data_IF_980205272075
#
_entry.id   IF_980205272075
#
_cell.length_a   1.000
_cell.length_b   1.000
_cell.length_c   1.000
_cell.angle_alpha   90.00
_cell.angle_beta   90.00
_cell.angle_gamma   90.00
#
_symmetry.space_group_name_H-M   'P 1'
#
loop_
_entity.id
_entity.type
_entity.pdbx_description
1 polymer ?
#
# COMPACT_ATOMS: atom_id res chain seq x y z
N UNK A 1 -29.26 1.96 -17.79
CA UNK A 1 -28.39 1.45 -18.24
C UNK A 1 -27.18 0.80 -17.21
N UNK A 2 -27.54 -0.77 -16.97
CA UNK A 2 -26.39 -1.39 -15.77
C UNK A 2 -25.15 -1.40 -16.48
N UNK A 3 -24.39 -0.43 -15.68
CA UNK A 3 -22.97 -0.33 -16.16
C UNK A 3 -22.00 -1.53 -15.15
N UNK A 4 -21.80 -2.20 -16.65
CA UNK A 4 -21.24 -3.18 -16.09
C UNK A 4 -20.40 -3.29 -14.94
N UNK A 5 -20.79 -4.62 -14.40
CA UNK A 5 -20.02 -4.43 -12.35
C UNK A 5 -18.23 -5.05 -12.80
N UNK A 6 -17.40 -4.18 -13.11
CA UNK A 6 -15.96 -4.34 -13.56
C UNK A 6 -15.80 -5.33 -12.09
N UNK A 7 -15.73 -6.39 -12.06
CA UNK A 7 -15.10 -7.17 -10.80
C UNK A 7 -13.57 -6.97 -10.52
N UNK A 8 -13.27 -6.23 -9.56
CA UNK A 8 -11.96 -5.90 -8.80
C UNK A 8 -10.90 -7.34 -9.01
N UNK A 9 -10.07 -7.47 -9.50
CA UNK A 9 -9.26 -8.54 -9.21
C UNK A 9 -7.93 -7.85 -8.21
N UNK A 10 -7.56 -8.49 -7.34
CA UNK A 10 -5.81 -8.28 -7.09
C UNK A 10 -4.80 -9.13 -7.72
N UNK A 11 -3.89 -9.26 -7.76
CA UNK A 11 -3.07 -10.05 -8.45
C UNK A 11 -1.73 -9.90 -7.90
N UNK A 12 -1.12 -11.15 -7.39
CA UNK A 12 0.23 -11.26 -6.54
C UNK A 12 0.89 -11.21 -7.76
N UNK A 13 1.72 -10.12 -7.47
CA UNK A 13 3.12 -9.97 -8.81
C UNK A 13 4.22 -10.83 -7.99
N UNK A 14 5.16 -11.67 -9.16
CA UNK A 14 6.15 -12.50 -8.83
C UNK A 14 7.16 -11.60 -8.03
N UNK A 15 7.80 -11.70 -7.07
CA UNK A 15 9.24 -11.35 -6.94
C UNK A 15 10.30 -12.42 -7.58
N UNK A 16 11.19 -12.02 -8.54
CA UNK A 16 12.40 -12.56 -8.88
C UNK A 16 13.27 -12.41 -7.72
N UNK A 17 13.75 -13.43 -7.29
CA UNK A 17 14.71 -13.14 -5.86
C UNK A 17 15.71 -12.51 -5.54
N UNK A 18 15.52 -11.76 -4.55
CA UNK A 18 16.55 -10.41 -3.70
C UNK A 18 16.40 -9.06 -4.34
N UNK A 19 14.75 -8.82 -4.32
CA UNK A 19 14.67 -7.42 -4.98
C UNK A 19 14.24 -7.26 -3.16
N UNK A 20 15.21 -5.79 -3.08
CA UNK A 20 15.07 -5.09 -1.67
C UNK A 20 14.03 -4.06 -2.05
N UNK A 21 13.37 -4.14 -0.72
CA UNK A 21 11.96 -3.10 -1.07
C UNK A 21 12.81 -1.47 -0.93
N UNK A 22 13.85 -1.67 -0.43
CA UNK A 22 14.28 -0.33 -0.11
C UNK A 22 14.87 0.19 -1.40
N UNK A 23 15.69 -0.71 -3.07
CA UNK A 23 15.54 -0.25 -3.72
C UNK A 23 14.49 -0.23 -5.19
N UNK A 24 13.20 -0.50 -4.62
CA UNK A 24 12.08 -0.49 -5.47
C UNK A 24 10.84 1.06 -4.91
N UNK A 25 11.61 0.84 -3.45
CA UNK A 25 10.32 2.15 -2.81
C UNK A 25 11.50 3.14 -1.86
N UNK A 26 12.32 3.48 -1.85
CA UNK A 26 13.45 4.05 -0.82
C UNK A 26 12.84 5.04 -0.20
N UNK A 27 11.81 5.95 -0.51
CA UNK A 27 11.59 6.62 0.19
C UNK A 27 10.04 6.06 0.79
N UNK A 28 9.66 5.29 0.75
CA UNK A 28 8.40 4.62 1.56
C UNK A 28 9.07 3.80 2.32
N UNK A 29 9.85 3.01 2.15
CA UNK A 29 10.43 2.08 3.19
C UNK A 29 11.41 3.59 4.14
N UNK A 30 11.89 4.22 4.03
CA UNK A 30 12.80 5.41 4.44
C UNK A 30 11.49 6.12 5.61
N UNK A 31 10.49 6.24 5.22
CA UNK A 31 9.13 7.00 5.89
C UNK A 31 8.54 6.13 6.46
N UNK A 32 8.33 4.88 6.52
CA UNK A 32 7.38 3.49 7.59
C UNK A 32 7.96 3.01 7.90
N UNK A 33 10.43 2.56 7.91
CA UNK A 33 10.83 2.06 8.28
C UNK A 33 10.84 1.99 9.86
N UNK A 34 11.60 3.70 10.04
CA UNK A 34 11.78 4.24 10.96
C UNK A 34 12.71 3.65 11.92
N UNK A 35 13.99 2.41 11.30
CA UNK A 35 14.42 1.43 12.34
C UNK A 35 14.26 0.24 12.15
N UNK A 36 12.59 -0.09 12.40
CA UNK A 36 11.94 -1.49 11.97
C UNK A 36 12.49 -2.47 10.96
N UNK A 37 12.82 -3.63 11.19
CA UNK A 37 12.98 -4.85 10.10
C UNK A 37 11.67 -4.67 9.47
N UNK A 38 11.54 -5.35 8.16
CA UNK A 38 10.51 -5.92 7.27
C UNK A 38 11.03 -7.60 7.89
N UNK A 39 9.99 -8.31 8.25
CA UNK A 39 9.73 -9.46 8.26
C UNK A 39 9.27 -10.11 6.74
N UNK A 40 8.72 -9.54 6.11
CA UNK A 40 8.42 -9.81 4.81
C UNK A 40 7.69 -9.26 4.32
N UNK A 41 7.90 -9.03 2.58
CA UNK A 41 6.29 -8.19 1.95
C UNK A 41 6.16 -8.83 0.68
N UNK A 42 5.03 -8.52 0.29
CA UNK A 42 4.04 -9.18 -1.24
C UNK A 42 3.88 -8.05 -1.72
N UNK A 43 4.00 -7.88 -3.34
CA UNK A 43 3.47 -7.00 -4.21
C UNK A 43 2.47 -7.35 -4.65
N UNK A 44 1.33 -6.95 -5.19
CA UNK A 44 0.00 -7.25 -5.77
C UNK A 44 -0.29 -6.09 -6.71
N UNK A 45 -1.16 -6.38 -7.71
CA UNK A 45 -1.72 -5.17 -8.64
C UNK A 45 -3.08 -5.18 -8.74
N UNK A 46 -3.99 -4.13 -8.22
CA UNK A 46 -5.22 -4.02 -8.12
C UNK A 46 -5.65 -3.09 -9.15
N UNK A 47 -6.00 -3.65 -10.75
CA UNK A 47 -6.07 -3.01 -11.89
C UNK A 47 -4.87 -1.82 -12.32
N UNK A 48 -4.90 -0.74 -11.74
CA UNK A 48 -3.24 -0.07 -12.53
C UNK A 48 -2.73 0.61 -11.11
N UNK A 49 -3.56 0.03 -9.81
CA UNK A 49 -2.91 0.38 -9.00
C UNK A 49 -1.75 -0.43 -7.83
N UNK A 50 -0.35 -0.29 -7.65
CA UNK A 50 0.50 -1.04 -7.21
C UNK A 50 0.28 -1.38 -5.88
N UNK A 51 -0.19 -2.08 -5.07
CA UNK A 51 -0.36 -2.48 -3.51
C UNK A 51 0.65 -3.06 -2.99
N UNK A 52 1.75 -2.58 -2.31
CA UNK A 52 2.64 -3.38 -1.21
C UNK A 52 2.08 -3.31 0.00
N UNK A 53 2.33 -4.80 0.25
CA UNK A 53 1.85 -5.52 1.67
C UNK A 53 3.38 -5.62 1.90
N UNK A 54 3.06 -5.31 3.20
CA UNK A 54 4.75 -5.30 4.46
C UNK A 54 4.09 -5.95 5.86
N UNK A 55 4.70 -6.58 6.61
CA UNK A 55 4.69 -7.14 8.06
C UNK A 55 6.30 -6.81 8.22
N UNK A 56 5.66 -6.11 9.29
CA UNK A 56 6.69 -5.42 10.16
C UNK A 56 6.89 -5.69 11.50
N UNK A 57 6.17 -7.13 11.59
CA UNK A 57 6.31 -7.84 13.47
C UNK A 57 5.08 -7.63 14.07
N UNK A 58 5.18 -6.00 14.35
CA UNK A 58 3.96 -5.56 15.28
C UNK A 58 2.95 -4.67 14.55
N UNK A 59 3.25 -4.85 12.89
CA UNK A 59 2.03 -3.73 12.39
C UNK A 59 1.94 -4.67 11.22
N UNK A 60 0.81 -4.66 10.42
CA UNK A 60 0.77 -4.88 8.78
C UNK A 60 0.90 -3.50 7.89
N UNK A 61 1.56 -3.14 7.24
CA UNK A 61 1.40 -1.65 6.52
C UNK A 61 1.08 -2.08 4.77
N UNK A 62 0.25 -1.43 4.68
CA UNK A 62 -0.49 -1.57 2.85
C UNK A 62 -0.40 -0.25 2.49
N UNK A 63 0.10 0.04 1.56
CA UNK A 63 0.96 1.02 0.54
C UNK A 63 -0.32 0.48 -0.54
N UNK A 64 -0.89 1.98 -1.11
CA UNK A 64 -1.36 1.82 -2.28
C UNK A 64 -0.81 2.81 -3.19
N UNK A 65 -0.13 2.64 -4.20
CA UNK A 65 0.89 3.55 -5.44
C UNK A 65 -0.40 3.32 -6.76
N UNK A 66 -1.09 4.88 -7.03
CA UNK A 66 -1.07 4.69 -8.15
C UNK A 66 -0.79 6.31 -8.97
N UNK A 67 0.00 5.62 -10.30
CA UNK A 67 0.74 6.89 -11.01
C UNK A 67 -0.46 7.79 -11.92
N UNK A 68 -1.88 7.16 -12.58
CA UNK A 68 -2.79 8.11 -12.95
C UNK A 68 -3.76 8.39 -12.64
N UNK A 69 -4.33 7.72 -11.59
CA UNK A 69 -5.69 8.22 -10.89
C UNK A 69 -5.60 8.26 -9.98
N UNK A 70 -6.86 9.20 -8.41
CA UNK A 70 -6.75 8.99 -7.53
C UNK A 70 -7.56 7.38 -7.08
N UNK A 71 -6.92 6.72 -5.89
CA UNK A 71 -7.34 5.84 -5.29
C UNK A 71 -8.79 6.23 -4.75
N UNK A 72 -9.96 5.30 -5.46
CA UNK A 72 -11.43 5.38 -4.60
C UNK A 72 -11.17 4.41 -3.31
N UNK A 73 -12.16 5.12 -2.64
CA UNK A 73 -12.95 4.24 -1.44
C UNK A 73 -12.62 3.13 -1.84
N UNK A 74 -14.03 2.28 -2.63
CA UNK A 74 -13.94 1.16 -3.13
C UNK A 74 -12.80 0.15 -3.52
N UNK A 75 -11.93 0.27 -3.90
CA UNK A 75 -10.56 0.13 -3.83
C UNK A 75 -9.54 -0.32 -2.61
N UNK A 76 -9.70 1.10 -1.54
CA UNK A 76 -9.50 0.67 -0.51
C UNK A 76 -10.08 -0.46 0.46
N UNK A 77 -11.90 -0.46 0.42
CA UNK A 77 -12.21 -1.81 1.28
C UNK A 77 -11.96 -2.93 0.65
N UNK A 78 -11.76 -3.12 -0.73
CA UNK A 78 -11.10 -4.16 -1.12
C UNK A 78 -10.12 -4.49 -1.15
N UNK A 79 -9.04 -4.12 -0.90
CA UNK A 79 -7.86 -4.23 -0.19
C UNK A 79 -7.79 -4.73 1.19
N UNK A 80 -8.11 -3.76 2.39
CA UNK A 80 -8.42 -4.18 3.39
C UNK A 80 -8.96 -5.36 3.76
N UNK A 81 -10.89 -6.16 3.01
CA UNK A 81 -10.84 -7.12 3.13
C UNK A 81 -10.57 -8.19 2.67
N UNK A 82 -9.70 -7.81 1.52
CA UNK A 82 -8.78 -9.32 1.09
C UNK A 82 -7.89 -9.79 1.38
N UNK A 83 -6.95 -8.57 1.49
CA UNK A 83 -5.23 -8.41 2.07
C UNK A 83 -5.60 -8.69 4.33
N UNK A 84 -6.21 -8.52 4.73
CA UNK A 84 -6.20 -7.99 6.18
C UNK A 84 -7.08 -8.52 6.78
N UNK A 85 -8.51 -9.25 6.03
CA UNK A 85 -9.17 -9.76 6.40
C UNK A 85 -10.34 -9.33 7.73
N UNK A 86 -10.46 -7.74 7.70
CA UNK A 86 -10.94 -6.83 8.37
C UNK A 86 -11.47 -5.96 7.33
N UNK A 87 -12.45 -4.83 8.15
CA UNK A 87 -13.27 -3.28 8.15
C UNK A 87 -12.30 -2.54 8.42
N UNK A 88 -12.83 -1.25 7.55
CA UNK A 88 -12.14 0.23 8.15
C UNK A 88 -11.97 0.48 9.62
N UNK A 89 -12.85 -0.01 10.17
CA UNK A 89 -12.71 0.95 11.78
C UNK A 89 -11.74 -0.45 12.25
N UNK A 90 -11.01 -1.31 11.98
CA UNK A 90 -10.11 -1.91 12.61
C UNK A 90 -8.65 -1.26 11.91
N UNK A 91 -8.45 -0.65 10.47
CA UNK A 91 -7.62 -0.30 10.74
C UNK A 91 -6.82 1.67 10.53
N UNK A 92 -6.02 1.69 10.75
CA UNK A 92 -5.87 3.64 10.81
C UNK A 92 -5.53 3.78 8.90
N UNK A 93 -6.03 4.59 8.39
CA UNK A 93 -5.95 5.13 6.37
C UNK A 93 -5.37 6.23 6.49
N UNK A 94 -4.24 6.71 5.81
CA UNK A 94 -3.68 7.65 5.71
C UNK A 94 -3.95 8.63 4.13
N UNK A 95 -4.63 8.98 4.26
CA UNK A 95 -4.99 9.64 3.02
C UNK A 95 -3.96 10.42 1.92
N UNK A 96 -3.64 11.65 3.27
CA UNK A 96 -2.52 12.26 2.70
C UNK A 96 -0.71 12.04 2.72
N UNK A 97 -0.96 10.79 2.40
CA UNK A 97 0.82 10.33 2.63
C UNK A 97 1.77 11.11 1.71
N UNK A 98 1.10 11.07 0.30
CA UNK A 98 2.11 12.20 -0.24
C UNK A 98 2.22 13.89 0.31
N UNK A 99 1.45 14.24 0.63
CA UNK A 99 1.79 15.40 1.19
C UNK A 99 2.78 15.25 2.67
N UNK A 100 2.06 14.37 3.19
CA UNK A 100 2.48 14.19 4.39
C UNK A 100 4.71 13.45 4.27
N UNK A 101 4.79 12.72 3.34
CA UNK A 101 5.93 12.55 2.71
C UNK A 101 6.97 13.90 2.85
N UNK A 102 6.45 14.72 1.86
CA UNK A 102 6.97 15.40 1.13
C UNK A 102 7.61 17.01 2.05
N UNK A 103 6.18 17.33 3.31
CA UNK A 103 6.58 17.64 4.21
C UNK A 103 8.19 17.28 4.71
N UNK A 104 8.48 16.24 5.33
CA UNK A 104 8.97 15.34 6.06
C UNK A 104 10.55 15.21 4.94
N UNK A 105 10.65 15.98 3.50
CA UNK A 105 11.70 15.99 2.71
C UNK A 105 12.01 15.10 1.59
N UNK A 106 10.88 13.73 2.37
CA UNK A 106 11.17 12.42 1.45
C UNK A 106 10.17 13.22 -0.20
N UNK A 107 10.98 13.06 -1.42
CA UNK A 107 10.87 12.81 -2.37
C UNK A 107 9.61 11.61 -2.85
N UNK A 108 7.95 11.76 -2.54
CA UNK A 108 7.46 10.59 -3.45
C UNK A 108 7.62 10.61 -4.50
N UNK A 109 8.42 8.81 -4.86
CA UNK A 109 8.54 8.78 -6.41
C UNK A 109 8.05 9.74 -7.78
N UNK A 110 8.59 10.34 -8.21
CA UNK A 110 8.32 11.50 -9.19
C UNK A 110 6.70 11.22 -9.89
N UNK A 111 6.68 9.93 -10.29
CA UNK A 111 5.53 9.25 -10.90
C UNK A 111 3.96 8.68 -10.15
N UNK A 112 3.93 9.33 -8.76
CA UNK A 112 3.02 8.66 -8.06
C UNK A 112 1.42 9.94 -8.00
N UNK A 113 0.41 10.12 -8.45
CA UNK A 113 -0.32 11.00 -8.53
C UNK A 113 -1.25 10.44 -7.12
N UNK A 114 -1.17 9.68 -6.49
CA UNK A 114 -1.93 9.27 -5.49
C UNK A 114 -1.24 8.05 -4.69
N UNK A 115 -1.05 8.38 -3.59
CA UNK A 115 -0.80 7.28 -1.99
C UNK A 115 -1.21 7.15 -0.97
N UNK A 116 -1.09 5.72 -0.39
CA UNK A 116 -2.49 5.53 0.17
C UNK A 116 -2.02 5.10 1.40
N UNK A 117 -1.52 4.97 2.84
CA UNK A 117 -1.51 3.99 3.64
C UNK A 117 -2.09 3.44 4.53
N UNK A 118 -2.01 2.17 4.40
CA UNK A 118 -3.33 1.35 5.49
C UNK A 118 -2.44 0.43 6.40
N UNK A 119 -2.36 0.89 7.99
CA UNK A 119 -1.87 0.28 8.60
C UNK A 119 -3.17 -0.66 10.01
N UNK A 120 -2.40 -1.74 9.79
CA UNK A 120 -3.35 -2.56 10.96
C UNK A 120 -2.46 -3.02 12.02
N UNK A 121 -2.58 -3.02 13.00
CA UNK A 121 -1.77 -3.79 14.63
C UNK A 121 -1.82 -5.13 14.87
N UNK A 122 -1.01 -5.43 14.44
CA UNK A 122 -0.72 -7.40 15.07
C UNK A 122 -0.82 -7.08 16.59
N UNK A 123 -1.60 -7.53 17.08
CA UNK A 123 -2.12 -8.22 18.42
C UNK A 123 -1.92 -9.70 18.60
N UNK A 124 -0.57 -10.21 18.95
CA UNK A 124 -0.08 -11.52 19.52
C UNK A 124 -1.39 -12.36 20.18
#
# INVERSE_FOLDING_TARGET
MTKGMHCMKLVETPLHSNLDLSTLYPNVTGYLSGKKTIKYYKLYSLDRTQVIYMDVFDKINIVLVNSKKKISKQEIDYVIKRLLDATREDVTIYLDMKAKMEKKGFKPSRSAKDLILIQKDVVD
#
